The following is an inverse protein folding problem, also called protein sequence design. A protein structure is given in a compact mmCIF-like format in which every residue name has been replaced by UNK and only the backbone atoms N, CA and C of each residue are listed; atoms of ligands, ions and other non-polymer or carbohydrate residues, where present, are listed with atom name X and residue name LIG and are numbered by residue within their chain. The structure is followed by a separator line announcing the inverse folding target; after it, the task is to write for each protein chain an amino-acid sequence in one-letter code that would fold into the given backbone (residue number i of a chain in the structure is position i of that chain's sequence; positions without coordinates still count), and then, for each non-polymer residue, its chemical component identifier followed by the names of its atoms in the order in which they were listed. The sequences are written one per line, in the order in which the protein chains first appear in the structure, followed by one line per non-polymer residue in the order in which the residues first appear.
data_IF_037833146811
#
_entry.id   IF_037833146811
#
_cell.length_a   1.000
_cell.length_b   1.000
_cell.length_c   1.000
_cell.angle_alpha   90.00
_cell.angle_beta   90.00
_cell.angle_gamma   90.00
#
_symmetry.space_group_name_H-M   'P 1'
#
loop_
_entity.id
_entity.type
_entity.pdbx_description
1 polymer ?
#
# COMPACT_ATOMS: atom_id res chain seq x y z
N UNK A 1 -9.75 -21.10 11.15
CA UNK A 1 -8.45 -20.12 11.76
C UNK A 1 -8.60 -18.82 11.04
N UNK A 2 -8.84 -17.35 11.32
CA UNK A 2 -9.37 -15.96 10.88
C UNK A 2 -8.00 -16.24 10.12
N UNK A 3 -7.84 -16.11 8.76
CA UNK A 3 -6.92 -15.44 8.59
C UNK A 3 -6.51 -14.50 8.51
N UNK A 4 -5.17 -13.69 8.65
CA UNK A 4 -4.67 -12.28 8.96
C UNK A 4 -3.59 -11.91 7.69
N UNK A 5 -3.94 -11.56 6.36
CA UNK A 5 -3.09 -11.31 5.25
C UNK A 5 -2.53 -10.09 5.59
N UNK A 6 -2.92 -9.18 6.32
CA UNK A 6 -2.28 -8.47 6.70
C UNK A 6 -0.52 -8.14 7.47
N UNK A 7 -1.06 -9.14 8.65
CA UNK A 7 -0.22 -9.43 9.29
C UNK A 7 1.08 -10.87 8.95
N UNK A 8 0.62 -11.97 8.09
CA UNK A 8 1.23 -12.19 7.39
C UNK A 8 2.27 -11.26 6.29
N UNK A 9 1.22 -10.75 5.42
CA UNK A 9 2.46 -9.56 4.51
C UNK A 9 3.35 -9.21 5.73
N UNK A 10 3.02 -8.29 6.74
CA UNK A 10 3.66 -7.88 7.22
C UNK A 10 5.11 -8.31 8.36
N UNK A 11 4.73 -9.64 8.50
CA UNK A 11 6.28 -10.85 8.78
C UNK A 11 6.90 -11.34 8.12
N UNK A 12 6.77 -10.85 6.55
CA UNK A 12 7.73 -11.30 5.52
C UNK A 12 8.72 -11.23 6.21
N UNK A 13 9.48 -10.13 6.68
CA UNK A 13 10.63 -9.62 7.10
C UNK A 13 10.76 -10.20 8.52
N UNK A 14 11.34 -11.08 8.81
CA UNK A 14 11.96 -11.95 10.08
C UNK A 14 13.27 -11.89 10.25
N UNK A 15 13.27 -11.70 11.71
CA UNK A 15 15.08 -12.42 12.40
C UNK A 15 15.73 -13.79 12.23
N UNK A 16 16.83 -13.44 11.32
CA UNK A 16 17.27 -14.97 11.27
C UNK A 16 17.94 -15.55 12.91
N UNK A 17 17.69 -15.06 13.75
CA UNK A 17 18.04 -15.60 15.50
C UNK A 17 19.44 -15.00 15.43
N UNK A 18 20.57 -14.42 14.62
CA UNK A 18 21.80 -14.42 14.56
C UNK A 18 22.36 -12.90 14.26
N UNK A 19 20.90 -11.79 14.57
CA UNK A 19 20.64 -9.93 14.10
C UNK A 19 20.79 -10.08 13.05
N UNK A 20 20.57 -10.73 12.08
CA UNK A 20 20.39 -10.38 10.84
C UNK A 20 19.09 -10.77 10.28
N UNK A 21 18.85 -9.84 9.24
CA UNK A 21 17.46 -9.94 8.83
C UNK A 21 17.22 -10.69 7.38
N UNK A 22 16.32 -11.43 7.32
CA UNK A 22 15.37 -12.39 6.02
C UNK A 22 14.33 -11.45 5.52
N UNK A 23 14.34 -11.33 4.36
CA UNK A 23 13.20 -10.95 3.73
C UNK A 23 12.79 -11.93 2.26
N UNK A 24 11.67 -12.07 2.80
CA UNK A 24 11.03 -13.92 2.22
C UNK A 24 10.73 -12.82 0.65
N UNK A 25 10.64 -11.35 0.42
CA UNK A 25 10.04 -11.02 -0.66
C UNK A 25 11.37 -10.10 -1.62
N UNK A 26 12.29 -10.38 -0.87
CA UNK A 26 13.99 -10.04 -1.56
C UNK A 26 14.10 -10.04 -3.19
N UNK A 27 13.50 -11.94 -3.00
CA UNK A 27 13.47 -11.72 -4.96
C UNK A 27 12.02 -11.91 -5.79
N UNK A 28 12.19 -12.22 -6.67
CA UNK A 28 10.88 -12.39 -7.18
C UNK A 28 10.43 -13.92 -7.08
N UNK A 29 11.42 -14.57 -7.08
CA UNK A 29 11.47 -16.29 -6.62
C UNK A 29 10.61 -16.57 -5.30
N UNK A 30 11.60 -15.75 -4.37
CA UNK A 30 10.49 -15.20 -3.18
C UNK A 30 9.35 -14.97 -2.97
N UNK A 31 9.15 -13.99 -3.50
CA UNK A 31 7.96 -13.35 -3.71
C UNK A 31 6.71 -14.66 -4.46
N UNK A 32 6.82 -15.01 -5.55
CA UNK A 32 6.41 -15.93 -6.33
C UNK A 32 5.95 -17.47 -5.20
N UNK A 33 6.78 -17.59 -4.38
CA UNK A 33 6.69 -18.76 -3.30
C UNK A 33 5.59 -18.39 -2.47
N UNK A 34 5.86 -16.90 -1.72
CA UNK A 34 5.64 -16.05 -0.87
C UNK A 34 3.84 -16.49 -1.13
N UNK A 35 3.36 -15.84 -2.61
CA UNK A 35 1.91 -15.79 -3.11
C UNK A 35 1.13 -16.98 -2.89
N UNK A 36 1.89 -17.83 -3.57
CA UNK A 36 1.52 -19.30 -3.96
C UNK A 36 1.25 -19.87 -2.68
N UNK A 37 2.12 -19.49 -1.54
CA UNK A 37 1.60 -20.52 -0.11
C UNK A 37 0.66 -19.80 0.45
N UNK A 38 -0.09 -18.44 0.12
CA UNK A 38 -1.14 -17.46 0.75
C UNK A 38 -2.26 -18.72 0.27
N UNK A 39 -3.22 -19.43 1.69
CA UNK A 39 -4.34 -20.12 1.37
C UNK A 39 -5.79 -19.55 1.33
N UNK A 40 -5.67 -17.82 1.26
CA UNK A 40 -6.75 -17.13 1.34
C UNK A 40 -7.06 -16.52 -0.08
N UNK A 41 -5.98 -16.42 -1.11
CA UNK A 41 -5.59 -15.48 -2.08
C UNK A 41 -6.46 -16.66 -3.23
N UNK A 42 -7.30 -16.33 -4.03
CA UNK A 42 -8.52 -16.90 -5.33
C UNK A 42 -6.88 -16.79 -5.96
N UNK A 43 -6.92 -17.91 -7.04
CA UNK A 43 -5.88 -17.78 -8.02
C UNK A 43 -4.74 -17.56 -8.31
N UNK A 44 -4.00 -17.74 -6.36
CA UNK A 44 -2.64 -17.90 -6.33
C UNK A 44 -1.87 -18.97 -6.82
N UNK A 45 -2.22 -20.14 -6.53
CA UNK A 45 -1.51 -21.37 -6.85
C UNK A 45 -0.91 -21.10 -8.46
N UNK A 46 -0.95 -20.49 -9.31
CA UNK A 46 0.19 -20.51 -10.45
C UNK A 46 0.28 -19.69 -10.94
N UNK A 47 0.08 -18.23 -10.16
CA UNK A 47 0.26 -17.07 -10.69
C UNK A 47 2.78 -17.19 -10.42
N UNK A 48 3.05 -16.45 -11.15
CA UNK A 48 4.40 -16.26 -11.18
C UNK A 48 4.67 -14.53 -10.90
N UNK A 49 4.98 -14.19 -9.90
CA UNK A 49 5.31 -12.80 -9.67
C UNK A 49 6.71 -12.04 -10.93
N UNK A 50 6.19 -11.35 -11.38
CA UNK A 50 7.30 -10.47 -12.05
C UNK A 50 8.21 -9.46 -10.94
N UNK A 51 8.77 -8.70 -11.41
CA UNK A 51 9.23 -7.40 -10.85
C UNK A 51 8.97 -6.08 -10.29
N UNK A 52 7.62 -6.00 -11.64
CA UNK A 52 6.46 -4.83 -11.22
C UNK A 52 5.49 -5.34 -9.84
N UNK A 53 5.11 -6.43 -9.87
CA UNK A 53 4.33 -6.96 -8.74
C UNK A 53 5.23 -7.16 -7.84
N UNK A 54 6.17 -8.08 -7.31
CA UNK A 54 7.58 -7.78 -6.15
C UNK A 54 7.32 -6.57 -6.23
N UNK A 55 7.10 -5.53 -6.66
CA UNK A 55 7.82 -4.06 -6.29
C UNK A 55 6.51 -3.48 -5.62
N UNK A 56 5.38 -3.62 -6.11
CA UNK A 56 4.45 -3.22 -5.81
C UNK A 56 3.81 -3.92 -4.25
N UNK A 57 4.55 -5.04 -3.85
CA UNK A 57 3.89 -6.08 -2.76
C UNK A 57 4.87 -5.54 -1.80
N UNK A 58 6.08 -4.94 -1.85
CA UNK A 58 6.70 -4.73 -1.18
C UNK A 58 6.49 -3.19 -0.76
N UNK A 59 6.07 -3.01 -1.72
CA UNK A 59 6.03 -1.16 -1.28
C UNK A 59 4.44 -1.16 -0.44
N UNK A 60 3.70 -2.25 -0.94
CA UNK A 60 2.68 -2.03 0.05
C UNK A 60 2.97 -2.74 1.62
N UNK A 61 4.02 -3.43 1.64
CA UNK A 61 4.55 -4.09 3.25
C UNK A 61 5.24 -2.87 3.74
N UNK A 62 5.46 -2.08 3.20
CA UNK A 62 6.27 -0.72 3.37
C UNK A 62 5.10 0.36 4.07
N UNK A 63 4.37 0.26 3.88
CA UNK A 63 3.19 1.41 4.34
C UNK A 63 2.66 0.68 5.12
N UNK A 64 2.07 -0.38 5.31
CA UNK A 64 1.51 -1.17 6.31
C UNK A 64 2.42 -0.81 7.49
N UNK A 65 3.47 -1.77 7.52
CA UNK A 65 4.36 -1.95 8.65
C UNK A 65 4.87 -0.09 9.02
N UNK A 66 4.90 0.64 8.44
CA UNK A 66 4.95 2.82 8.55
C UNK A 66 3.50 2.94 9.76
N UNK A 67 2.57 2.44 8.95
CA UNK A 67 1.22 2.57 9.72
C UNK A 67 1.21 1.83 10.76
N UNK A 68 1.53 0.35 11.26
CA UNK A 68 1.47 0.09 12.27
C UNK A 68 2.57 0.80 12.92
N UNK A 69 3.72 1.06 12.50
CA UNK A 69 4.75 1.76 13.41
C UNK A 69 3.68 2.71 14.05
N UNK A 70 3.30 3.87 13.80
CA UNK A 70 2.42 5.10 13.78
C UNK A 70 1.64 4.50 14.98
N UNK A 71 1.33 3.32 15.27
CA UNK A 71 0.08 3.61 15.95
C UNK A 71 0.47 2.54 17.05
N UNK A 72 1.64 2.18 17.37
CA UNK A 72 2.17 1.38 18.24
C UNK A 72 3.88 2.04 18.79
N UNK A 73 3.97 3.10 18.19
CA UNK A 73 4.81 4.33 19.07
C UNK A 73 4.05 5.35 18.89
N UNK A 74 3.21 6.07 19.71
CA UNK A 74 3.07 7.46 19.37
C UNK A 74 3.91 8.65 19.75
N UNK A 75 5.06 8.24 20.40
CA UNK A 75 6.05 9.33 20.12
C UNK A 75 6.15 9.33 18.57
N UNK A 76 7.09 10.63 18.14
CA UNK A 76 8.08 10.80 16.93
C UNK A 76 8.97 9.66 16.42
N UNK A 77 8.78 8.81 15.64
CA UNK A 77 10.02 8.31 15.26
C UNK A 77 11.62 8.75 15.47
N UNK A 78 12.12 7.98 16.64
CA UNK A 78 13.71 9.11 16.97
C UNK A 78 14.01 8.95 15.17
N UNK A 79 14.85 10.49 15.57
CA UNK A 79 15.78 10.38 14.38
C UNK A 79 16.30 9.48 13.53
N UNK A 80 17.30 8.74 14.14
CA UNK A 80 17.76 7.05 13.55
C UNK A 80 16.47 6.28 12.70
N UNK A 81 15.43 6.47 13.34
CA UNK A 81 14.09 5.58 12.72
C UNK A 81 13.46 6.15 11.67
N UNK A 82 13.39 7.36 11.38
CA UNK A 82 12.82 8.53 10.84
C UNK A 82 13.40 8.30 9.37
N UNK A 83 14.75 7.78 9.81
CA UNK A 83 15.54 7.46 8.02
C UNK A 83 15.03 5.85 7.25
N UNK A 84 14.64 4.98 7.72
CA UNK A 84 14.66 3.71 7.95
C UNK A 84 12.76 2.96 7.74
N UNK A 85 12.12 4.70 7.86
CA UNK A 85 10.41 4.36 8.03
C UNK A 85 10.04 5.02 6.84
N UNK A 86 9.11 5.01 5.87
CA UNK A 86 8.06 5.43 5.21
C UNK A 86 7.48 6.41 5.77
N UNK A 87 7.22 8.01 5.23
CA UNK A 87 6.36 8.73 6.31
C UNK A 87 5.31 8.41 6.46
N UNK A 88 4.52 8.63 6.96
CA UNK A 88 3.00 8.26 6.89
C UNK A 88 1.53 8.50 6.56
N UNK A 89 2.06 9.90 5.67
CA UNK A 89 0.88 10.09 4.51
C UNK A 89 1.67 9.51 3.53
N UNK A 90 3.03 9.12 2.88
CA UNK A 90 2.81 8.28 1.87
C UNK A 90 2.68 7.15 1.93
N UNK A 91 2.39 6.46 3.13
CA UNK A 91 1.91 5.27 3.24
C UNK A 91 0.67 5.17 2.96
N UNK A 92 -0.10 5.98 3.48
CA UNK A 92 -1.55 6.12 2.79
C UNK A 92 -1.73 6.42 1.22
N UNK A 93 -0.45 7.33 0.96
CA UNK A 93 -1.27 7.16 -0.43
C UNK A 93 -0.48 6.16 -1.06
N UNK A 94 -0.21 5.21 -0.40
CA UNK A 94 0.73 3.93 -1.43
C UNK A 94 -0.35 2.77 -1.42
N UNK A 95 -0.88 2.98 -0.38
CA UNK A 95 -2.16 1.81 0.40
C UNK A 95 -3.35 2.33 -0.45
N UNK A 96 -3.82 3.39 -0.57
CA UNK A 96 -4.69 4.06 -1.18
C UNK A 96 -5.18 3.44 -2.89
N UNK A 97 -3.67 4.31 -3.04
CA UNK A 97 -3.34 3.66 -4.60
C UNK A 97 -3.38 2.18 -4.84
N UNK A 98 -2.66 1.70 -4.08
CA UNK A 98 -3.26 -0.05 -4.38
C UNK A 98 -4.52 -0.53 -4.56
N UNK A 99 -5.21 -0.14 -3.40
CA UNK A 99 -6.75 -0.02 -3.02
C UNK A 99 -7.34 0.42 -4.52
N UNK A 100 -6.73 1.30 -5.25
CA UNK A 100 -7.51 2.00 -6.19
C UNK A 100 -7.29 1.33 -7.54
N UNK A 101 -6.72 -0.05 -7.81
CA UNK A 101 -6.63 -0.56 -8.65
C UNK A 101 -7.55 -2.10 -8.61
N UNK A 102 -8.53 -1.90 -7.98
CA UNK A 102 -9.64 -3.00 -7.47
C UNK A 102 -11.14 -2.54 -7.97
N UNK A 103 -12.09 -2.54 -8.11
CA UNK A 103 -13.04 -2.63 -8.91
C UNK A 103 -14.06 -1.80 -8.18
N UNK A 104 -13.98 -1.73 -6.67
CA UNK A 104 -14.24 -1.30 -5.64
C UNK A 104 -13.17 -0.35 -4.80
N UNK A 105 -12.73 0.35 -4.49
CA UNK A 105 -11.76 0.91 -3.79
C UNK A 105 -12.27 1.10 -2.69
N UNK A 106 -11.95 1.00 -1.57
CA UNK A 106 -11.94 1.31 -0.15
C UNK A 106 -10.85 2.50 0.00
N UNK A 107 -11.59 3.29 0.84
CA UNK A 107 -10.26 4.54 0.71
C UNK A 107 -9.95 4.58 2.73
N UNK A 108 -8.82 4.45 2.62
CA UNK A 108 -8.10 4.74 4.53
C UNK A 108 -8.17 6.20 4.14
N UNK A 109 -8.82 7.06 5.24
CA UNK A 109 -8.31 8.45 5.59
C UNK A 109 -8.22 8.29 6.85
N UNK A 110 -6.99 8.92 7.25
CA UNK A 110 -6.16 8.72 8.42
C UNK A 110 -5.37 10.08 8.50
N UNK A 111 -6.11 11.32 9.46
CA UNK A 111 -5.63 12.85 9.47
C UNK A 111 -4.29 12.75 10.24
N UNK A 112 -3.51 13.48 10.23
CA UNK A 112 -2.23 13.38 11.13
C UNK A 112 -2.97 13.32 12.59
N UNK A 113 -3.56 13.86 13.22
CA UNK A 113 -4.68 13.47 14.36
C UNK A 113 -5.41 13.36 14.44
N UNK A 114 -5.70 12.39 15.68
CA UNK A 114 -6.87 11.26 15.69
C UNK A 114 -6.54 9.90 14.68
N UNK A 115 -7.82 9.08 14.55
CA UNK A 115 -7.89 7.74 14.61
C UNK A 115 -8.24 7.21 13.21
N UNK A 116 -8.06 6.16 12.41
CA UNK A 116 -8.09 6.18 11.23
C UNK A 116 -9.91 5.87 11.21
N UNK A 117 -10.09 6.35 9.56
CA UNK A 117 -11.36 6.38 9.47
C UNK A 117 -11.81 5.58 7.86
N UNK A 118 -12.49 5.14 8.00
CA UNK A 118 -13.07 4.88 6.19
C UNK A 118 -13.34 6.30 5.35
N UNK A 119 -12.80 6.32 4.50
CA UNK A 119 -12.76 7.20 3.67
C UNK A 119 -13.88 6.70 2.36
N UNK A 120 -14.72 7.92 1.51
CA UNK A 120 -15.53 7.75 0.87
C UNK A 120 -15.34 7.37 -0.49
N UNK A 121 -15.36 6.29 -1.03
CA UNK A 121 -15.32 5.20 -1.64
C UNK A 121 -15.17 6.08 -3.08
N UNK A 122 -13.96 6.09 -3.43
CA UNK A 122 -13.34 6.76 -4.95
C UNK A 122 -13.92 5.78 -6.01
N UNK A 123 -14.72 6.67 -7.02
CA UNK A 123 -14.87 5.59 -8.34
C UNK A 123 -13.91 5.28 -9.26
N UNK A 124 -13.65 4.57 -9.49
CA UNK A 124 -12.53 3.95 -10.33
C UNK A 124 -12.62 5.17 -11.38
N UNK A 125 -11.92 5.95 -11.73
CA UNK A 125 -11.47 6.53 -12.63
C UNK A 125 -10.73 6.54 -13.72
N UNK A 126 -11.35 5.94 -14.53
CA UNK A 126 -11.08 5.36 -15.88
C UNK A 126 -10.45 6.71 -16.30
N UNK A 127 -9.07 6.85 -16.66
CA UNK A 127 -8.33 7.83 -17.33
C UNK A 127 -9.30 8.17 -17.87
N UNK A 128 -9.41 9.61 -18.04
CA UNK A 128 -10.52 10.32 -19.30
C UNK A 128 -9.51 11.02 -20.22
N UNK A 129 -9.41 10.40 -21.18
CA UNK A 129 -8.45 10.77 -22.30
C UNK A 129 -9.22 12.31 -22.51
N UNK A 130 -8.82 13.28 -22.58
CA UNK A 130 -9.26 14.51 -23.20
C UNK A 130 -10.46 14.86 -22.27
N UNK A 131 -10.76 16.53 -21.80
CA UNK A 131 -10.62 17.52 -22.68
C UNK A 131 -10.30 18.80 -22.19
N UNK A 132 -8.94 18.71 -22.84
CA UNK A 132 -8.11 20.16 -22.27
C UNK A 132 -8.93 20.84 -23.89
N UNK A 133 -10.13 21.59 -24.07
CA UNK A 133 -10.29 22.93 -24.80
C UNK A 133 -11.78 23.37 -24.72
N UNK A 134 -11.65 24.36 -24.68
CA UNK A 134 -12.15 25.65 -25.11
C UNK A 134 -12.69 26.67 -23.95
N UNK A 135 -11.58 27.76 -23.65
CA UNK A 135 -11.40 29.08 -22.99
C UNK A 135 -11.91 29.37 -24.49
N UNK A 136 -13.07 29.83 -25.20
CA UNK A 136 -13.03 31.64 -26.44
C UNK A 136 -14.41 31.68 -25.92
N UNK A 137 -14.55 33.14 -24.91
CA UNK A 137 -14.74 34.23 -25.73
C UNK A 137 -16.78 34.40 -25.81
N UNK A 138 -16.97 35.60 -25.20
CA UNK A 138 -18.32 36.06 -25.95
C UNK A 138 -19.40 36.23 -25.10
N UNK A 139 -20.17 37.25 -24.63
CA UNK A 139 -19.67 38.81 -24.04
C UNK A 139 -20.98 38.73 -23.61
N UNK A 140 -21.02 39.77 -22.43
CA UNK A 140 -21.83 40.87 -21.68
C UNK A 140 -23.03 41.20 -22.89
N UNK A 141 -23.89 41.07 -22.53
CA UNK A 141 -24.60 42.25 -23.20
C UNK A 141 -25.71 43.01 -21.90
N UNK A 142 -25.22 43.81 -21.67
CA UNK A 142 -26.39 44.81 -21.26
C UNK A 142 -25.37 46.22 -20.99
#
# INVERSE_FOLDING_TARGET
MTQRPVMELASTIRHDGEGGVVDDLATVRGTTRWIQQQTGLASAGGLVADEELRAGIVGVRGAVRALFARVVSPAPPSPADAHVLMPAAEALDRLNAAAARELVAPQLDWPAEGAPRPGCCRPRTTRAYGWSRRWRGMPSTS
#
